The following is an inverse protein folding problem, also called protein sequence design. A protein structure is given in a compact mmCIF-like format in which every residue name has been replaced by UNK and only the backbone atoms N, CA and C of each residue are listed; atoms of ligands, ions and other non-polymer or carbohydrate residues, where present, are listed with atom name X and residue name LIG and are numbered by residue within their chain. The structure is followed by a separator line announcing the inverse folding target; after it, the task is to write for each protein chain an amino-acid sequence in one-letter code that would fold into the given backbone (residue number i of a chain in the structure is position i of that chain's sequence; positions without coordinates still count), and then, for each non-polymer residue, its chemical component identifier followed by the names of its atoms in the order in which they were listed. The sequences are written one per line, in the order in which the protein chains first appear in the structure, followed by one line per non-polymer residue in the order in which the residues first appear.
data_IF_523087939563
#
_entry.id   IF_523087939563
#
_cell.length_a   1.000
_cell.length_b   1.000
_cell.length_c   1.000
_cell.angle_alpha   90.00
_cell.angle_beta   90.00
_cell.angle_gamma   90.00
#
_symmetry.space_group_name_H-M   'P 1'
#
loop_
_entity.id
_entity.type
_entity.pdbx_description
1 polymer ?
#
# COMPACT_ATOMS: atom_id res chain seq x y z
N UNK A 1 -16.72 21.77 51.86
CA UNK A 1 -15.82 22.99 51.24
C UNK A 1 -15.59 21.61 50.06
N UNK A 2 -15.53 22.50 48.44
CA UNK A 2 -15.65 21.96 47.07
C UNK A 2 -13.93 22.01 47.43
N UNK A 3 -13.89 20.89 46.09
CA UNK A 3 -12.77 21.21 45.31
C UNK A 3 -12.37 19.88 44.46
N UNK A 4 -12.78 18.93 43.60
CA UNK A 4 -12.89 19.87 42.53
C UNK A 4 -11.53 19.57 41.69
N UNK A 5 -11.75 18.28 41.64
CA UNK A 5 -10.53 17.60 40.35
C UNK A 5 -11.04 16.90 38.83
N UNK A 6 -11.22 17.26 37.91
CA UNK A 6 -11.47 17.10 36.63
C UNK A 6 -10.38 16.25 36.52
N UNK A 7 -10.69 14.83 35.85
CA UNK A 7 -9.48 14.30 34.70
C UNK A 7 -9.65 13.86 34.09
N UNK A 8 -9.89 14.33 32.90
CA UNK A 8 -10.19 14.59 31.54
C UNK A 8 -8.94 13.61 30.95
N UNK A 9 -9.44 13.12 30.52
CA UNK A 9 -8.10 11.68 29.73
C UNK A 9 -8.89 11.44 28.64
N UNK A 10 -9.34 12.01 27.72
CA UNK A 10 -9.90 11.79 27.12
C UNK A 10 -8.99 12.37 25.58
N UNK A 11 -7.68 10.93 25.99
CA UNK A 11 -6.43 10.85 24.94
C UNK A 11 -7.51 10.33 23.55
N UNK A 12 -8.01 11.37 22.59
CA UNK A 12 -8.08 11.37 21.17
C UNK A 12 -7.13 10.51 20.32
N UNK A 13 -7.13 8.76 20.03
CA UNK A 13 -5.66 8.77 19.88
C UNK A 13 -5.53 9.58 18.24
N UNK A 14 -4.10 9.32 18.78
CA UNK A 14 -3.02 9.48 17.73
C UNK A 14 -3.35 9.35 16.19
N UNK A 15 -4.31 8.51 15.80
CA UNK A 15 -4.56 7.92 14.85
C UNK A 15 -5.10 9.47 13.61
N UNK A 16 -5.14 10.74 13.96
CA UNK A 16 -6.01 11.72 13.21
C UNK A 16 -4.91 12.52 12.83
N UNK A 17 -3.76 12.73 13.05
CA UNK A 17 -2.40 13.23 12.30
C UNK A 17 -2.33 13.19 10.98
N UNK A 18 -2.04 11.05 10.98
CA UNK A 18 -1.49 11.14 9.73
C UNK A 18 -0.31 10.85 9.71
N UNK A 19 0.74 10.14 8.70
CA UNK A 19 2.06 9.81 8.77
C UNK A 19 2.65 10.48 7.67
N UNK A 20 3.43 11.32 7.82
CA UNK A 20 4.47 12.11 6.86
C UNK A 20 5.23 10.67 6.27
N UNK A 21 5.17 10.82 5.06
CA UNK A 21 5.85 9.82 3.91
C UNK A 21 6.59 10.14 3.12
N UNK A 22 7.08 9.77 2.30
CA UNK A 22 7.24 9.46 0.85
C UNK A 22 6.30 8.55 -0.39
N UNK A 23 6.06 8.82 -1.30
CA UNK A 23 5.43 8.13 -2.31
C UNK A 23 6.36 8.59 -3.74
N UNK A 24 6.89 7.36 -4.30
CA UNK A 24 7.08 7.07 -5.55
C UNK A 24 6.96 6.17 -6.62
N UNK A 25 6.51 6.88 -7.52
CA UNK A 25 5.77 6.51 -8.69
C UNK A 25 6.62 6.16 -9.63
N UNK A 26 6.69 5.21 -10.17
CA UNK A 26 8.05 4.26 -10.91
C UNK A 26 7.68 4.90 -12.26
N UNK A 27 6.85 5.11 -12.65
CA UNK A 27 5.60 5.67 -14.12
C UNK A 27 6.09 6.62 -14.46
N UNK A 28 6.52 7.81 -13.09
CA UNK A 28 6.59 9.21 -13.38
C UNK A 28 7.81 9.93 -13.34
N UNK A 29 8.82 8.99 -12.61
CA UNK A 29 9.91 9.05 -11.67
C UNK A 29 10.56 10.14 -11.04
N UNK A 30 8.92 10.34 -10.20
CA UNK A 30 8.81 11.34 -9.10
C UNK A 30 8.41 10.85 -7.69
N UNK A 31 8.99 11.62 -6.86
CA UNK A 31 8.69 11.57 -5.47
C UNK A 31 7.93 12.33 -4.73
N UNK A 32 7.05 12.63 -3.94
CA UNK A 32 6.67 13.18 -3.40
C UNK A 32 6.50 12.72 -1.99
N UNK A 33 6.73 14.23 -0.85
CA UNK A 33 6.48 14.19 0.35
C UNK A 33 4.99 14.00 0.88
N UNK A 34 4.24 13.27 0.95
CA UNK A 34 2.65 13.03 1.10
C UNK A 34 2.60 12.90 2.96
N UNK A 35 1.53 12.72 3.09
CA UNK A 35 0.87 12.89 4.05
C UNK A 35 -0.06 11.37 4.31
N UNK A 36 0.10 9.99 4.69
CA UNK A 36 -0.59 8.81 4.57
C UNK A 36 -1.63 8.63 5.85
N UNK A 37 -2.82 9.02 5.10
CA UNK A 37 -4.17 9.09 6.65
C UNK A 37 -4.72 8.36 6.49
N UNK A 38 -5.50 7.27 7.59
CA UNK A 38 -6.20 6.23 7.48
C UNK A 38 -7.58 6.94 7.17
N UNK A 39 -8.71 6.11 6.58
CA UNK A 39 -10.11 6.07 6.16
C UNK A 39 -10.43 7.28 7.62
N UNK A 40 -11.32 8.21 7.54
CA UNK A 40 -12.13 8.63 8.63
C UNK A 40 -13.21 7.85 9.39
N UNK A 41 -13.88 6.90 8.45
CA UNK A 41 -15.01 5.89 8.53
C UNK A 41 -14.48 4.32 9.22
N UNK A 42 -14.55 4.26 10.63
CA UNK A 42 -14.71 3.57 11.26
C UNK A 42 -14.40 2.13 10.47
N UNK A 43 -15.90 2.57 9.84
CA UNK A 43 -16.43 1.00 8.95
C UNK A 43 -15.24 0.25 7.93
N UNK A 44 -14.77 1.42 7.03
CA UNK A 44 -13.83 1.74 5.78
C UNK A 44 -12.33 0.85 6.90
N UNK A 45 -12.09 1.68 7.76
CA UNK A 45 -10.53 1.07 8.56
C UNK A 45 -11.32 -0.37 8.65
N UNK A 46 -12.16 -0.40 9.22
CA UNK A 46 -12.17 -2.19 9.83
C UNK A 46 -12.13 -3.24 8.81
N UNK A 47 -13.06 -2.51 7.11
CA UNK A 47 -12.67 -3.95 6.22
C UNK A 47 -11.78 -3.86 5.62
N UNK A 48 -10.36 -2.32 5.79
CA UNK A 48 -8.87 -2.75 4.88
C UNK A 48 -8.36 -3.80 5.97
N UNK A 49 -8.91 -3.57 7.33
CA UNK A 49 -7.95 -4.53 8.29
C UNK A 49 -8.23 -5.93 8.46
N UNK A 50 -9.66 -5.90 8.02
CA UNK A 50 -10.06 -7.21 7.39
C UNK A 50 -9.39 -7.50 6.37
N UNK A 51 -9.28 -6.79 5.03
CA UNK A 51 -8.23 -7.70 4.10
C UNK A 51 -7.14 -7.59 4.31
N UNK A 52 -5.96 -7.06 4.85
CA UNK A 52 -5.05 -7.29 5.42
C UNK A 52 -4.89 -8.49 6.56
N UNK A 53 -5.35 -9.26 6.90
CA UNK A 53 -6.04 -10.43 7.53
C UNK A 53 -5.92 -11.73 6.57
N UNK A 54 -7.05 -11.29 5.55
CA UNK A 54 -7.43 -12.30 5.03
C UNK A 54 -7.16 -12.53 3.50
N UNK A 55 -5.85 -11.51 3.01
CA UNK A 55 -5.00 -11.23 2.21
C UNK A 55 -5.28 -10.87 1.06
N UNK A 56 -6.76 -10.99 1.16
CA UNK A 56 -7.29 -10.34 -0.07
C UNK A 56 -8.88 -9.88 0.37
N UNK A 57 -9.11 -8.59 -0.52
CA UNK A 57 -10.71 -8.66 -0.62
C UNK A 57 -11.48 -7.13 -1.18
N UNK A 58 -12.47 -7.08 -1.77
CA UNK A 58 -13.04 -5.70 -1.89
C UNK A 58 -12.58 -4.48 -1.71
N UNK A 59 -12.47 -3.45 -2.38
CA UNK A 59 -11.70 -2.10 -1.70
C UNK A 59 -13.45 -1.57 -1.04
N UNK A 60 -13.31 -0.98 0.26
CA UNK A 60 -14.40 -0.47 0.93
C UNK A 60 -14.24 0.98 0.53
N UNK A 61 -13.21 2.11 -0.38
CA UNK A 61 -13.08 2.98 -0.52
C UNK A 61 -14.43 3.53 -1.11
N UNK A 62 -15.09 4.85 -0.83
CA UNK A 62 -16.67 5.09 -1.37
C UNK A 62 -16.50 5.75 -3.27
N UNK A 63 -15.43 6.20 -3.79
CA UNK A 63 -15.02 6.11 -5.02
C UNK A 63 -15.20 4.95 -6.05
N UNK A 64 -14.64 3.34 -4.95
CA UNK A 64 -13.99 2.84 -6.19
C UNK A 64 -14.59 1.28 -5.60
N UNK A 65 -16.00 1.26 -6.05
CA UNK A 65 -16.96 0.03 -5.37
C UNK A 65 -17.73 -0.87 -6.32
N UNK A 66 -16.97 -0.77 -7.32
CA UNK A 66 -17.30 -1.94 -8.94
C UNK A 66 -16.31 -2.49 -8.93
N UNK A 67 -15.67 -3.61 -8.16
CA UNK A 67 -15.09 -5.12 -8.48
C UNK A 67 -14.06 -4.38 -8.53
N UNK A 68 -12.98 -3.73 -7.83
CA UNK A 68 -11.66 -3.04 -7.68
C UNK A 68 -11.47 -4.16 -6.20
N UNK A 69 -10.32 -5.05 -6.25
CA UNK A 69 -9.63 -5.86 -5.14
C UNK A 69 -8.56 -5.40 -4.65
N UNK A 70 -7.98 -5.96 -3.46
CA UNK A 70 -6.90 -5.23 -2.84
C UNK A 70 -6.24 -6.49 -2.38
N UNK A 71 -5.12 -7.01 -3.26
CA UNK A 71 -4.13 -8.43 -2.33
C UNK A 71 -3.64 -7.98 -1.19
N UNK A 72 -3.15 -8.34 -0.43
CA UNK A 72 -1.91 -8.08 0.45
C UNK A 72 -1.35 -9.48 0.75
N UNK A 73 0.25 -9.22 0.21
CA UNK A 73 0.89 -10.22 0.51
C UNK A 73 2.12 -9.33 1.64
N UNK A 74 1.40 -9.72 3.30
CA UNK A 74 2.56 -9.55 3.61
C UNK A 74 3.85 -10.16 4.52
N UNK A 75 5.16 -10.22 4.11
CA UNK A 75 6.46 -11.19 4.36
C UNK A 75 6.37 -11.70 5.50
N UNK A 76 6.81 -13.02 5.64
CA UNK A 76 7.20 -13.64 6.82
C UNK A 76 8.72 -14.03 6.76
N UNK A 77 9.25 -14.12 7.89
CA UNK A 77 10.29 -14.87 8.15
C UNK A 77 10.30 -15.67 9.05
N UNK A 78 11.12 -16.78 9.11
CA UNK A 78 10.53 -18.01 9.82
C UNK A 78 9.38 -18.85 10.35
N UNK A 79 8.53 -17.79 9.53
CA UNK A 79 7.16 -18.59 9.03
C UNK A 79 6.34 -17.06 10.49
N UNK A 80 7.02 -16.04 10.91
CA UNK A 80 6.74 -15.11 11.54
C UNK A 80 6.68 -14.50 10.52
N UNK A 81 5.51 -13.18 11.31
CA UNK A 81 5.33 -11.52 10.30
C UNK A 81 6.62 -10.81 10.77
N UNK A 82 7.07 -10.01 9.73
CA UNK A 82 8.16 -9.51 10.03
C UNK A 82 7.92 -7.82 10.14
N UNK A 83 8.26 -6.91 10.65
CA UNK A 83 8.03 -5.26 10.76
C UNK A 83 8.28 -5.27 9.32
N UNK A 84 8.60 -3.99 9.23
CA UNK A 84 9.19 -3.01 7.63
C UNK A 84 8.47 -2.91 6.58
N UNK A 85 7.92 -4.15 5.78
CA UNK A 85 7.28 -3.62 4.57
C UNK A 85 6.07 -4.57 4.51
N UNK A 86 5.34 -3.91 3.65
CA UNK A 86 4.27 -4.91 3.23
C UNK A 86 3.86 -4.57 1.36
N UNK A 87 3.40 -5.26 0.67
CA UNK A 87 2.84 -5.75 -0.71
C UNK A 87 1.59 -5.48 -0.86
N UNK A 88 1.23 -5.30 -1.45
CA UNK A 88 -0.13 -5.11 -2.43
C UNK A 88 -0.12 -4.94 -3.73
N UNK A 89 -1.63 -5.08 -4.21
CA UNK A 89 -2.10 -5.46 -5.79
C UNK A 89 -3.64 -4.99 -6.00
N UNK A 90 -3.45 -4.35 -6.75
CA UNK A 90 -4.78 -3.47 -7.17
C UNK A 90 -5.35 -3.57 -8.22
N UNK A 91 -6.29 -4.40 -8.54
CA UNK A 91 -6.84 -4.84 -9.65
C UNK A 91 -8.68 -4.92 -9.65
N UNK A 92 -8.74 -4.98 -10.64
CA UNK A 92 -10.41 -4.85 -10.38
C UNK A 92 -11.05 -6.06 -11.54
N UNK A 93 -11.79 -7.07 -11.29
CA UNK A 93 -12.32 -8.30 -11.07
C UNK A 93 -11.93 -9.23 -11.02
N UNK A 94 -12.31 -10.90 -11.04
CA UNK A 94 -12.06 -12.12 -10.95
C UNK A 94 -10.84 -13.01 -11.13
N UNK A 95 -10.15 -12.19 -12.30
CA UNK A 95 -9.02 -12.85 -12.89
C UNK A 95 -8.02 -12.46 -13.29
N UNK A 96 -7.97 -11.06 -12.68
CA UNK A 96 -6.71 -10.02 -12.83
C UNK A 96 -5.30 -10.53 -11.61
N UNK A 97 -5.58 -11.09 -10.77
CA UNK A 97 -4.09 -11.41 -10.35
C UNK A 97 -2.84 -11.58 -10.73
N UNK A 98 -3.27 -12.19 -12.27
CA UNK A 98 -1.55 -12.22 -13.47
C UNK A 98 -1.18 -11.16 -14.03
N UNK A 99 -2.26 -10.04 -14.02
CA UNK A 99 -2.07 -8.76 -14.62
C UNK A 99 -2.96 -7.53 -13.79
N UNK A 100 -2.46 -7.17 -12.52
CA UNK A 100 -2.96 -5.95 -11.49
C UNK A 100 -2.50 -4.95 -12.38
N UNK A 101 -3.68 -3.88 -12.17
CA UNK A 101 -3.43 -2.49 -12.49
C UNK A 101 -2.45 -2.22 -11.83
N UNK A 102 -2.18 -1.78 -10.54
CA UNK A 102 -1.04 -1.27 -9.73
C UNK A 102 -0.43 -2.54 -8.80
N UNK A 103 0.49 -2.36 -8.97
CA UNK A 103 1.75 -2.96 -7.56
C UNK A 103 1.93 -1.31 -6.80
N UNK A 104 2.22 -1.93 -5.45
CA UNK A 104 2.31 -1.56 -4.18
C UNK A 104 3.33 -2.15 -3.46
N UNK A 105 3.90 -1.37 -2.82
CA UNK A 105 5.22 -1.58 -1.69
C UNK A 105 5.27 -0.43 -0.67
N UNK A 106 4.85 -0.74 0.31
CA UNK A 106 5.00 0.62 1.50
C UNK A 106 6.11 -0.37 2.36
N UNK A 107 6.91 0.66 2.57
CA UNK A 107 8.08 0.20 3.73
C UNK A 107 8.68 1.00 4.78
N UNK A 108 8.92 1.28 6.29
CA UNK A 108 9.07 2.29 6.87
C UNK A 108 10.47 2.28 7.63
N UNK A 109 10.95 0.20 7.84
CA UNK A 109 11.91 0.19 8.28
C UNK A 109 13.09 0.57 7.24
N UNK A 110 13.86 1.27 7.67
CA UNK A 110 15.38 1.59 6.92
C UNK A 110 16.26 0.27 5.94
N UNK A 111 16.48 -0.90 6.43
CA UNK A 111 17.09 -1.92 6.05
C UNK A 111 16.35 -2.28 4.74
N UNK A 112 14.99 -2.06 4.70
CA UNK A 112 14.09 -3.12 3.94
C UNK A 112 13.90 -1.86 2.85
N UNK A 113 14.13 -0.45 2.76
CA UNK A 113 13.85 0.18 1.70
C UNK A 113 14.92 0.18 1.02
N UNK A 114 16.04 -0.12 1.19
CA UNK A 114 16.92 -0.03 0.40
C UNK A 114 16.38 -1.77 -1.46
N UNK A 115 16.41 -2.71 -0.27
CA UNK A 115 15.34 -3.87 -1.19
C UNK A 115 14.44 -3.58 -1.70
N UNK A 116 13.16 -2.76 -1.26
CA UNK A 116 12.07 -2.42 -1.80
C UNK A 116 12.54 -1.69 -2.99
N UNK A 117 13.23 -0.66 -3.13
CA UNK A 117 13.87 0.00 -4.09
C UNK A 117 14.29 -0.91 -5.24
N UNK A 118 15.20 -1.69 -4.88
CA UNK A 118 16.09 -2.09 -5.86
C UNK A 118 14.82 -3.36 -6.56
N UNK A 119 13.76 -3.93 -5.83
CA UNK A 119 12.69 -5.12 -6.14
C UNK A 119 11.80 -3.88 -7.13
N UNK A 120 11.83 -2.94 -6.51
CA UNK A 120 10.36 -2.06 -7.40
C UNK A 120 10.82 -1.39 -9.12
N UNK A 121 12.48 -1.48 -8.44
CA UNK A 121 13.34 -1.26 -10.01
C UNK A 121 13.22 -1.97 -10.98
N UNK A 122 13.75 -3.85 -10.41
CA UNK A 122 13.70 -4.39 -10.91
C UNK A 122 12.19 -4.71 -11.68
N UNK A 123 10.99 -5.05 -10.92
CA UNK A 123 9.82 -5.62 -11.24
C UNK A 123 9.29 -4.26 -12.48
N UNK A 124 9.27 -3.25 -12.27
CA UNK A 124 9.32 -2.05 -13.52
C UNK A 124 9.91 -2.10 -14.78
N UNK A 125 11.56 -2.52 -14.41
CA UNK A 125 12.04 -3.08 -15.84
C UNK A 125 11.96 -4.21 -16.85
N UNK A 126 11.44 -5.55 -15.81
CA UNK A 126 10.66 -6.30 -16.11
C UNK A 126 9.48 -5.99 -16.87
N UNK A 127 8.18 -5.12 -16.24
CA UNK A 127 7.44 -5.23 -16.61
C UNK A 127 7.34 -4.07 -18.56
N UNK A 128 8.12 -3.08 -18.00
CA UNK A 128 8.67 -2.49 -19.23
C UNK A 128 8.74 -3.74 -20.56
N UNK A 129 9.83 -4.45 -20.67
CA UNK A 129 10.48 -5.35 -21.18
C UNK A 129 8.92 -6.15 -21.88
N UNK A 130 8.30 -6.49 -20.92
CA UNK A 130 7.43 -7.57 -21.51
C UNK A 130 5.99 -6.42 -22.09
N UNK A 131 6.43 -4.73 -21.88
CA UNK A 131 4.80 -4.31 -23.02
C UNK A 131 3.90 -3.91 -21.86
N UNK A 132 3.66 -4.42 -20.62
CA UNK A 132 3.06 -4.22 -19.52
C UNK A 132 3.07 -2.85 -18.71
N UNK A 133 4.18 -2.12 -18.99
CA UNK A 133 4.23 -0.57 -18.56
C UNK A 133 4.71 0.05 -19.93
N UNK A 134 4.09 1.10 -19.72
CA UNK A 134 4.47 2.30 -20.83
C UNK A 134 5.65 2.55 -20.83
N UNK A 135 7.00 3.49 -21.70
CA UNK A 135 8.10 3.73 -21.68
C UNK A 135 7.89 5.07 -20.85
N UNK A 136 9.01 5.15 -19.87
CA UNK A 136 8.88 6.72 -19.33
C UNK A 136 10.03 7.50 -20.23
N UNK A 137 10.47 8.40 -20.35
CA UNK A 137 11.17 9.04 -21.51
C UNK A 137 12.49 9.00 -20.94
N UNK A 138 12.81 9.18 -19.80
CA UNK A 138 14.56 8.31 -18.83
C UNK A 138 14.02 8.20 -17.74
N UNK A 139 14.50 6.73 -17.11
CA UNK A 139 14.64 6.64 -15.32
C UNK A 139 15.24 7.00 -15.00
N UNK A 140 14.68 8.90 -14.25
CA UNK A 140 15.82 9.89 -13.62
C UNK A 140 15.90 8.80 -11.83
N UNK A 141 16.78 9.49 -11.66
CA UNK A 141 17.52 9.00 -10.36
C UNK A 141 16.28 9.14 -9.70
N UNK A 142 16.33 8.07 -8.85
CA UNK A 142 15.38 7.99 -8.00
C UNK A 142 16.24 8.41 -6.49
N UNK A 143 15.79 9.29 -6.21
CA UNK A 143 16.55 10.16 -5.00
C UNK A 143 16.23 9.83 -3.43
N UNK A 144 17.13 8.90 -3.01
CA UNK A 144 16.45 8.44 -1.69
C UNK A 144 16.61 10.00 -0.34
N UNK A 145 15.64 9.88 0.28
CA UNK A 145 15.23 10.89 1.15
C UNK A 145 15.63 9.98 2.99
N UNK A 146 16.11 8.91 3.08
CA UNK A 146 16.30 7.80 3.95
C UNK A 146 15.49 8.28 5.29
N UNK A 147 14.65 8.80 5.49
CA UNK A 147 14.08 9.28 7.11
C UNK A 147 12.81 9.01 6.74
N UNK A 148 11.71 8.99 5.97
CA UNK A 148 10.41 8.55 6.26
C UNK A 148 10.19 7.31 5.70
N UNK A 149 9.03 6.90 6.02
CA UNK A 149 8.30 5.47 5.34
C UNK A 149 7.76 5.79 4.04
N UNK A 150 7.76 4.99 3.10
CA UNK A 150 8.16 5.01 1.27
C UNK A 150 6.84 4.10 1.05
N UNK A 151 6.00 4.57 0.24
CA UNK A 151 5.32 3.91 -0.30
C UNK A 151 6.04 3.89 -1.95
N UNK A 152 6.10 2.89 -2.51
CA UNK A 152 6.77 2.92 -4.30
C UNK A 152 5.41 1.90 -4.91
N UNK A 153 4.95 2.63 -5.57
CA UNK A 153 4.06 2.14 -6.45
C UNK A 153 4.63 1.77 -8.48
N UNK A 154 3.95 1.24 -9.11
CA UNK A 154 4.31 0.99 -10.17
C UNK A 154 2.58 0.58 -11.40
N UNK A 155 2.35 1.66 -11.80
CA UNK A 155 0.89 1.20 -13.09
C UNK A 155 0.98 0.73 -13.84
N UNK A 156 0.69 -0.40 -14.22
CA UNK A 156 0.19 -1.42 -15.45
C UNK A 156 -0.29 -0.32 -16.09
N UNK A 157 -0.11 -0.79 -17.77
CA UNK A 157 -1.26 -0.34 -19.10
C UNK A 157 -1.99 -1.16 -19.76
N UNK A 158 -2.40 -1.58 -18.38
CA UNK A 158 -3.90 -2.55 -18.55
C UNK A 158 -4.93 -1.80 -19.12
N UNK A 159 -5.94 -1.71 -19.36
CA UNK A 159 -7.02 -1.35 -20.64
C UNK A 159 -8.84 -1.52 -19.25
N UNK A 160 -7.85 -1.85 -18.22
CA UNK A 160 -8.75 -2.39 -16.87
C UNK A 160 -8.55 -1.21 -15.83
N UNK A 161 -7.85 -0.10 -15.96
CA UNK A 161 -7.67 0.84 -15.30
C UNK A 161 -9.06 1.74 -14.47
N UNK A 162 -8.80 3.26 -13.50
CA UNK A 162 -9.71 3.66 -13.05
C UNK A 162 -10.54 4.50 -13.81
N UNK A 163 -11.98 4.95 -14.14
CA UNK A 163 -13.15 5.36 -15.11
C UNK A 163 -12.28 6.79 -14.45
N UNK A 164 -12.85 7.57 -15.52
CA UNK A 164 -12.70 9.57 -15.84
C UNK A 164 -13.33 9.48 -14.13
N UNK A 165 -14.29 8.64 -13.41
CA UNK A 165 -14.93 9.45 -12.36
C UNK A 165 -13.69 9.18 -11.15
N UNK A 166 -12.87 7.71 -11.42
CA UNK A 166 -12.28 6.97 -10.06
C UNK A 166 -10.63 7.51 -10.32
N UNK A 167 -10.65 8.03 -10.99
CA UNK A 167 -8.88 8.52 -11.56
C UNK A 167 -8.48 9.67 -10.41
N UNK A 168 -9.46 10.88 -10.54
CA UNK A 168 -8.97 11.87 -9.17
C UNK A 168 -8.75 11.23 -8.11
N UNK A 169 -9.40 10.09 -7.23
CA UNK A 169 -9.25 9.50 -6.08
C UNK A 169 -8.68 8.28 -5.72
N UNK A 170 -7.53 8.15 -6.86
CA UNK A 170 -6.78 7.17 -6.86
C UNK A 170 -5.80 7.60 -5.97
N UNK A 171 -4.88 8.49 -5.55
CA UNK A 171 -3.94 8.66 -4.83
C UNK A 171 -4.62 8.62 -3.70
N UNK A 172 -5.80 9.19 -3.26
CA UNK A 172 -6.12 9.16 -2.14
C UNK A 172 -6.61 7.48 -1.59
N UNK A 173 -7.02 6.95 -2.42
CA UNK A 173 -7.07 5.10 -2.37
C UNK A 173 -5.81 4.56 -1.92
N UNK A 174 -4.48 4.83 -2.49
CA UNK A 174 -3.44 4.36 -2.59
C UNK A 174 -2.67 5.02 -1.05
N UNK A 175 -2.96 6.31 -0.69
CA UNK A 175 -2.46 6.16 0.53
C UNK A 175 -3.34 6.04 1.87
N UNK A 176 -4.63 6.12 2.00
CA UNK A 176 -5.16 5.35 2.90
C UNK A 176 -4.97 3.77 2.81
N UNK A 177 -4.84 2.88 1.70
CA UNK A 177 -4.26 1.61 1.59
C UNK A 177 -2.81 1.77 2.71
N UNK A 178 -1.67 2.22 1.90
CA UNK A 178 -0.44 2.52 2.80
C UNK A 178 -0.44 2.43 4.17
N UNK A 179 -1.59 3.54 4.71
CA UNK A 179 -1.89 3.88 6.26
C UNK A 179 -2.14 2.50 6.52
N UNK A 180 -3.32 2.23 6.52
CA UNK A 180 -3.98 0.90 6.98
C UNK A 180 -3.00 -0.34 7.31
N UNK A 181 -2.30 -1.01 6.03
CA UNK A 181 -1.58 -1.58 5.81
C UNK A 181 -0.11 -1.42 6.87
N UNK A 182 0.33 -0.13 6.81
CA UNK A 182 1.62 -0.56 7.54
C UNK A 182 1.22 0.05 9.43
N UNK A 183 0.01 0.33 9.83
CA UNK A 183 -0.84 0.35 10.99
C UNK A 183 -1.10 -1.39 11.63
N UNK A 184 -1.55 -2.10 10.64
CA UNK A 184 -2.06 -3.44 10.16
C UNK A 184 -0.62 -4.65 11.13
N UNK A 185 0.39 -4.11 10.04
CA UNK A 185 1.52 -4.92 9.84
C UNK A 185 2.21 -4.95 10.88
N UNK A 186 2.22 -3.95 11.63
CA UNK A 186 2.77 -3.33 12.87
C UNK A 186 2.49 -3.93 14.26
N UNK A 187 1.19 -3.98 14.01
CA UNK A 187 0.47 -4.46 14.96
C UNK A 187 0.46 -6.13 14.75
N UNK A 188 0.61 -6.68 13.91
CA UNK A 188 0.80 -8.27 13.80
C UNK A 188 2.52 -8.47 13.68
N UNK A 189 3.53 -8.10 14.41
CA UNK A 189 4.39 -8.49 13.87
C UNK A 189 5.15 -9.52 14.95
N UNK A 190 5.26 -10.20 14.45
CA UNK A 190 5.59 -11.97 15.59
C UNK A 190 4.61 -13.20 15.60
N UNK A 191 3.27 -12.54 14.60
CA UNK A 191 2.09 -13.44 14.31
C UNK A 191 2.91 -14.38 13.32
N UNK A 192 1.97 -15.40 13.37
CA UNK A 192 2.03 -16.14 12.39
C UNK A 192 2.04 -15.52 10.56
N UNK A 193 2.82 -15.67 9.99
CA UNK A 193 2.48 -15.14 8.10
C UNK A 193 1.47 -16.28 7.82
N UNK A 194 0.55 -15.49 6.58
CA UNK A 194 -0.18 -16.09 6.09
C UNK A 194 0.50 -16.94 5.05
N UNK A 195 -0.12 -17.95 4.68
CA UNK A 195 0.25 -18.90 3.53
C UNK A 195 0.64 -18.03 2.44
N UNK A 196 1.83 -18.28 2.07
CA UNK A 196 1.84 -17.58 0.84
C UNK A 196 1.26 -17.74 -0.22
N UNK A 197 1.11 -17.05 -1.57
CA UNK A 197 -0.41 -17.38 -1.96
C UNK A 197 -0.17 -18.43 -3.30
N UNK A 198 -1.15 -19.11 -3.34
CA UNK A 198 -1.03 -20.11 -4.20
C UNK A 198 -0.68 -19.32 -5.89
N UNK A 199 0.31 -18.71 -6.30
CA UNK A 199 0.66 -18.27 -7.71
C UNK A 199 1.34 -19.64 -8.72
N UNK A 200 0.21 -19.75 -9.41
CA UNK A 200 0.61 -20.43 -10.54
C UNK A 200 1.37 -19.28 -11.45
N UNK A 201 2.43 -19.73 -11.33
CA UNK A 201 3.23 -18.78 -12.49
C UNK A 201 2.83 -19.39 -14.25
N UNK A 202 2.00 -18.61 -14.58
CA UNK A 202 2.37 -18.86 -16.10
C UNK A 202 3.31 -18.31 -16.58
N UNK A 203 4.62 -19.68 -17.34
CA UNK A 203 5.52 -18.88 -17.75
C UNK A 203 5.20 -19.10 -18.72
#
# INVERSE_FOLDING_TARGET
MQHGVVHNCDAEPMEAAGIQGEHLMLEETFSSVVTFRTPSSPEVRARYRQIAQDGEGAIPHPHFQDGWRLRVDILGEDGCIVDGSVFFRLFRGSEQITRPYLLGLMTWEEDMRLGALITASLLGSIGYAQGKINPTDKPKEIAKSGVLPQLITLISNTPYGPRPSEAPHLMSLLHEIAAVLMQEVKRRVGEIAPPPPTVKFCL
#
